data_IF_265033836394
#
_entry.id   IF_265033836394
#
_cell.length_a   1.000
_cell.length_b   1.000
_cell.length_c   1.000
_cell.angle_alpha   90.00
_cell.angle_beta   90.00
_cell.angle_gamma   90.00
#
_symmetry.space_group_name_H-M   'P 1'
#
loop_
_entity.id
_entity.type
_entity.pdbx_description
1 polymer ?
#
# COMPACT_ATOMS: atom_id res chain seq x y z
N UNK A 1 3.41 52.47 -105.91
CA UNK A 1 2.76 51.80 -104.92
C UNK A 1 3.29 51.86 -103.21
N UNK A 2 2.54 51.97 -102.91
CA UNK A 2 2.33 52.10 -101.20
C UNK A 2 1.98 51.37 -100.46
N UNK A 3 2.64 50.99 -99.96
CA UNK A 3 2.90 49.77 -98.97
C UNK A 3 2.24 50.41 -97.82
N UNK A 4 1.40 49.41 -97.33
CA UNK A 4 0.41 49.09 -96.46
C UNK A 4 1.07 48.57 -95.08
N UNK A 5 1.23 49.48 -94.08
CA UNK A 5 1.87 49.07 -93.03
C UNK A 5 0.71 48.20 -91.93
N UNK A 6 1.29 47.21 -91.58
CA UNK A 6 0.25 46.22 -90.99
C UNK A 6 0.41 46.80 -89.84
N UNK A 7 -0.75 46.65 -89.17
CA UNK A 7 -1.17 47.00 -87.71
C UNK A 7 -0.23 46.42 -86.93
N UNK A 8 0.24 47.50 -85.73
CA UNK A 8 1.00 46.90 -84.71
C UNK A 8 0.56 45.61 -83.43
N UNK A 9 0.90 44.67 -83.57
CA UNK A 9 0.07 44.49 -82.69
C UNK A 9 -0.06 44.82 -81.26
N UNK A 10 -1.03 44.51 -80.16
CA UNK A 10 -1.47 45.11 -79.27
C UNK A 10 -0.46 44.54 -77.95
N UNK A 11 -0.16 45.94 -77.02
CA UNK A 11 0.82 45.75 -76.03
C UNK A 11 0.51 44.21 -75.32
N UNK A 12 0.94 43.33 -75.23
CA UNK A 12 1.10 42.41 -73.85
C UNK A 12 0.70 43.25 -72.41
N UNK A 13 -0.35 43.03 -71.46
CA UNK A 13 -0.39 43.63 -70.62
C UNK A 13 0.08 43.16 -69.20
N UNK A 14 0.47 43.99 -68.60
CA UNK A 14 1.52 44.10 -67.45
C UNK A 14 1.14 42.71 -66.51
N UNK A 15 1.90 41.79 -66.20
CA UNK A 15 1.92 41.11 -65.47
C UNK A 15 2.70 41.09 -63.72
N UNK A 16 2.15 41.26 -62.76
CA UNK A 16 3.08 40.94 -61.88
C UNK A 16 3.62 39.99 -60.96
N UNK A 17 5.25 39.51 -61.17
CA UNK A 17 5.88 38.36 -61.05
C UNK A 17 6.23 39.10 -59.83
N UNK A 18 5.64 37.26 -58.85
CA UNK A 18 6.44 37.46 -57.71
C UNK A 18 7.84 36.12 -57.38
N UNK A 19 8.96 35.96 -57.10
CA UNK A 19 9.83 35.28 -57.18
C UNK A 19 9.02 34.26 -56.06
N UNK A 20 9.19 33.07 -56.49
CA UNK A 20 9.36 31.77 -55.78
C UNK A 20 10.07 31.63 -54.96
N UNK A 21 10.01 31.91 -53.60
CA UNK A 21 10.84 31.32 -52.49
C UNK A 21 10.71 29.52 -52.14
N UNK A 22 11.51 29.12 -51.82
CA UNK A 22 12.44 27.66 -51.39
C UNK A 22 12.02 28.04 -49.92
N UNK A 23 10.73 27.05 -49.42
CA UNK A 23 10.77 26.90 -48.01
C UNK A 23 10.52 25.55 -47.55
N UNK A 24 10.58 24.99 -46.44
CA UNK A 24 10.41 23.74 -45.88
C UNK A 24 8.93 23.39 -45.70
N UNK A 25 8.03 22.90 -45.79
CA UNK A 25 7.01 22.74 -45.70
C UNK A 25 7.06 21.37 -44.86
N UNK A 26 6.36 21.58 -43.40
CA UNK A 26 6.26 20.57 -42.90
C UNK A 26 4.71 19.61 -42.50
N UNK A 27 4.81 18.46 -42.99
CA UNK A 27 3.24 17.98 -43.20
C UNK A 27 2.89 17.42 -41.62
N UNK A 28 2.32 18.13 -40.98
CA UNK A 28 1.82 18.08 -39.62
C UNK A 28 0.29 17.07 -39.34
N UNK A 29 0.82 15.94 -38.84
CA UNK A 29 -0.49 14.81 -38.86
C UNK A 29 -1.19 14.92 -37.29
N UNK A 30 -2.38 15.25 -36.58
CA UNK A 30 -2.35 14.88 -35.74
C UNK A 30 -3.47 13.89 -35.07
N UNK A 31 -3.20 13.28 -34.14
CA UNK A 31 -3.91 12.02 -34.16
C UNK A 31 -4.75 11.97 -32.46
N UNK A 32 -5.58 10.77 -32.38
CA UNK A 32 -6.28 11.08 -30.57
C UNK A 32 -5.04 9.85 -30.11
N UNK A 33 -4.70 10.20 -29.35
CA UNK A 33 -4.41 8.97 -28.43
C UNK A 33 -4.61 9.19 -26.96
N UNK A 34 -4.98 7.68 -26.46
CA UNK A 34 -5.55 7.82 -25.14
C UNK A 34 -3.65 7.13 -24.27
N UNK A 35 -3.27 8.13 -23.34
CA UNK A 35 -2.20 7.72 -22.14
C UNK A 35 -3.39 6.61 -20.92
N UNK A 36 -2.32 5.56 -21.17
CA UNK A 36 -2.75 4.73 -19.47
C UNK A 36 -1.56 4.66 -18.75
N UNK A 37 -2.04 4.43 -17.45
CA UNK A 37 -0.85 4.03 -16.35
C UNK A 37 -0.26 2.67 -17.19
N UNK A 38 0.67 2.32 -16.61
CA UNK A 38 0.98 1.05 -16.90
C UNK A 38 0.68 -0.06 -15.71
N UNK A 39 0.86 0.62 -14.33
CA UNK A 39 0.47 0.01 -13.07
C UNK A 39 -0.53 0.95 -12.64
N UNK A 40 -1.68 0.41 -11.93
CA UNK A 40 -2.56 1.24 -11.30
C UNK A 40 -2.92 0.33 -10.02
N UNK A 41 -3.12 0.81 -8.62
CA UNK A 41 -3.40 -0.06 -7.86
C UNK A 41 -4.71 1.13 -7.02
N UNK A 42 -5.73 0.54 -6.70
CA UNK A 42 -7.01 0.69 -5.91
C UNK A 42 -6.21 1.22 -4.24
N UNK A 43 -6.29 2.07 -3.15
CA UNK A 43 -5.87 1.84 -2.23
C UNK A 43 -7.17 1.65 -1.39
N UNK A 44 -7.26 0.58 -0.61
CA UNK A 44 -8.46 0.44 0.17
C UNK A 44 -8.10 0.40 1.43
N UNK A 45 -8.94 1.14 2.47
CA UNK A 45 -8.41 0.48 3.84
C UNK A 45 -8.60 -1.00 4.71
N UNK A 46 -7.80 -1.70 4.75
CA UNK A 46 -7.70 -3.29 5.50
C UNK A 46 -8.47 -3.43 7.28
N UNK A 47 -8.59 -1.88 7.65
CA UNK A 47 -9.09 -2.13 8.84
C UNK A 47 -9.94 -1.31 9.53
N UNK A 48 -11.27 -1.04 10.00
CA UNK A 48 -12.16 -0.16 10.13
C UNK A 48 -11.58 1.13 11.79
N UNK A 49 -12.06 2.34 10.95
CA UNK A 49 -11.85 3.22 11.85
C UNK A 49 -11.88 4.48 11.21
N UNK A 50 -11.47 5.69 11.67
CA UNK A 50 -11.92 7.06 11.18
C UNK A 50 -10.57 7.39 10.22
N UNK A 51 -10.54 8.37 9.55
CA UNK A 51 -9.55 8.79 8.63
C UNK A 51 -8.32 9.93 9.91
N UNK A 52 -7.83 9.89 9.92
CA UNK A 52 -7.00 10.98 10.98
C UNK A 52 -6.35 11.91 10.55
N UNK A 53 -5.39 11.34 9.58
CA UNK A 53 -4.63 12.33 8.57
C UNK A 53 -4.50 11.96 7.37
N UNK A 54 -4.07 12.94 5.66
CA UNK A 54 -3.59 12.59 4.41
C UNK A 54 -2.77 13.56 4.21
N UNK A 55 -1.71 12.71 3.85
CA UNK A 55 0.11 13.07 4.14
C UNK A 55 0.24 13.36 2.64
N UNK A 56 -0.78 13.53 1.45
CA UNK A 56 -0.39 13.97 0.11
C UNK A 56 -1.18 15.02 -0.74
N UNK A 57 -0.94 15.69 -1.69
CA UNK A 57 -1.87 16.29 -2.29
C UNK A 57 -1.95 15.50 -3.62
N UNK A 58 -3.73 15.84 -4.14
CA UNK A 58 -4.13 15.12 -5.17
C UNK A 58 -3.21 15.85 -6.36
N UNK A 59 -3.05 14.45 -7.21
CA UNK A 59 -2.36 14.87 -8.70
C UNK A 59 -0.75 15.19 -8.49
N UNK A 60 -0.46 14.66 -7.31
CA UNK A 60 1.32 14.83 -7.24
C UNK A 60 1.62 13.26 -7.19
N UNK A 61 3.27 13.81 -7.37
CA UNK A 61 3.97 12.69 -7.16
C UNK A 61 4.07 11.74 -5.85
N UNK A 62 4.05 10.38 -5.76
CA UNK A 62 4.28 9.80 -4.65
C UNK A 62 5.15 8.76 -4.78
N UNK A 63 6.30 9.00 -3.75
CA UNK A 63 7.39 7.61 -3.51
C UNK A 63 6.81 6.25 -3.06
N UNK A 64 7.44 5.85 -3.35
CA UNK A 64 7.06 3.71 -2.92
C UNK A 64 7.54 4.65 -1.26
N UNK A 65 6.79 3.52 -0.47
CA UNK A 65 6.60 3.73 1.10
C UNK A 65 6.69 4.65 1.55
N UNK A 66 6.04 5.73 1.03
CA UNK A 66 5.60 7.27 1.49
C UNK A 66 4.25 6.64 2.40
N UNK A 67 3.71 6.92 2.91
CA UNK A 67 2.77 7.11 4.37
C UNK A 67 1.72 8.27 3.68
N UNK A 68 0.94 7.98 2.73
CA UNK A 68 -0.44 8.41 2.23
C UNK A 68 -1.56 8.72 3.74
N UNK A 69 -1.85 7.36 4.40
CA UNK A 69 -3.42 7.97 5.18
C UNK A 69 -2.39 7.25 6.56
N UNK A 70 -3.41 7.78 7.57
CA UNK A 70 -3.35 7.04 8.85
C UNK A 70 -4.86 7.45 8.97
N UNK A 71 -5.16 6.04 9.67
CA UNK A 71 -6.54 5.53 10.41
C UNK A 71 -6.03 5.67 12.01
N UNK A 72 -7.08 5.71 12.65
CA UNK A 72 -6.93 6.27 13.77
C UNK A 72 -6.65 4.65 15.08
N UNK A 73 -5.48 4.72 15.41
CA UNK A 73 -4.40 3.70 15.49
C UNK A 73 -4.88 3.23 17.38
N UNK A 74 -5.44 4.25 17.96
CA UNK A 74 -5.51 4.22 19.89
C UNK A 74 -5.59 2.52 19.72
N UNK A 75 -7.43 1.91 19.47
CA UNK A 75 -7.90 0.92 19.44
C UNK A 75 -6.83 -0.11 19.11
N UNK A 76 -5.94 -0.09 18.20
CA UNK A 76 -5.47 -1.29 17.50
C UNK A 76 -4.34 -1.18 18.70
N UNK A 77 -3.82 0.11 18.87
CA UNK A 77 -2.93 0.23 20.42
C UNK A 77 -2.94 -1.01 21.64
N UNK A 78 -4.14 -0.33 21.73
CA UNK A 78 -4.67 -0.85 22.93
C UNK A 78 -4.46 -2.63 22.68
N UNK A 79 -5.21 -3.52 21.87
CA UNK A 79 -4.86 -4.53 21.25
C UNK A 79 -3.70 -4.82 21.36
N UNK A 80 -2.81 -4.43 20.89
CA UNK A 80 -1.37 -4.70 21.10
C UNK A 80 -1.40 -5.18 22.25
N UNK A 81 -1.06 -4.33 23.53
CA UNK A 81 -0.89 -3.99 24.55
C UNK A 81 -1.64 -5.16 25.33
N UNK A 82 -2.91 -5.22 24.99
CA UNK A 82 -3.29 -6.29 25.78
C UNK A 82 -2.99 -7.69 25.43
N UNK A 83 -2.85 -8.17 23.98
CA UNK A 83 -1.87 -9.27 23.44
C UNK A 83 -0.88 -9.49 24.15
N UNK A 84 0.52 -8.35 23.92
CA UNK A 84 1.10 -8.22 25.18
C UNK A 84 1.29 -8.95 26.28
N UNK A 85 0.08 -8.44 27.21
CA UNK A 85 -0.15 -8.55 28.59
C UNK A 85 -0.23 -10.59 28.67
N UNK A 86 -1.10 -10.76 27.68
CA UNK A 86 -1.43 -12.41 27.44
C UNK A 86 0.09 -12.96 26.95
N UNK A 87 0.75 -12.30 26.08
CA UNK A 87 1.95 -13.43 26.27
C UNK A 87 3.00 -13.49 27.46
N UNK A 88 3.25 -12.37 28.06
CA UNK A 88 3.96 -12.68 28.98
C UNK A 88 3.15 -13.17 30.47
N UNK A 89 2.27 -13.16 30.34
CA UNK A 89 1.27 -14.68 30.91
C UNK A 89 1.72 -15.52 31.11
N UNK A 90 1.59 -16.13 29.40
CA UNK A 90 1.33 -17.23 29.08
C UNK A 90 2.95 -17.94 29.51
N UNK A 91 4.05 -17.03 29.39
CA UNK A 91 5.50 -17.38 29.54
C UNK A 91 5.65 -17.76 31.26
N UNK A 92 4.97 -16.40 32.00
CA UNK A 92 5.31 -17.10 33.34
C UNK A 92 4.45 -18.35 33.84
N UNK A 93 3.54 -18.61 32.82
CA UNK A 93 3.11 -20.05 33.09
C UNK A 93 4.17 -21.06 32.90
N UNK A 94 4.23 -21.11 31.83
CA UNK A 94 5.33 -22.13 31.24
C UNK A 94 6.77 -22.41 32.02
N UNK A 95 6.97 -20.97 32.53
CA UNK A 95 8.27 -21.21 32.98
C UNK A 95 7.68 -21.68 34.30
N UNK A 96 6.66 -21.56 34.97
CA UNK A 96 5.90 -22.17 36.92
C UNK A 96 6.23 -23.81 36.00
N UNK A 97 5.54 -24.18 34.69
CA UNK A 97 5.22 -25.37 34.29
C UNK A 97 6.77 -26.01 34.17
N UNK A 98 7.70 -25.00 33.61
CA UNK A 98 9.17 -25.49 33.31
C UNK A 98 10.00 -26.54 34.97
N UNK A 99 9.58 -25.29 35.80
CA UNK A 99 10.26 -25.55 37.00
C UNK A 99 9.79 -27.01 37.77
N UNK A 100 8.32 -27.45 37.71
CA UNK A 100 7.29 -28.45 38.24
C UNK A 100 8.14 -29.57 37.27
N UNK A 101 8.27 -29.04 35.75
CA UNK A 101 8.19 -30.66 35.33
C UNK A 101 10.33 -30.74 35.66
N UNK A 102 11.09 -30.07 35.78
CA UNK A 102 12.69 -30.41 36.06
C UNK A 102 12.52 -30.67 37.43
N UNK A 103 12.06 -30.45 38.28
CA UNK A 103 11.67 -31.15 39.76
C UNK A 103 10.89 -32.80 39.71
N UNK A 104 10.43 -32.84 38.88
CA UNK A 104 9.39 -34.30 38.86
C UNK A 104 10.71 -34.89 38.31
N UNK A 105 11.41 -34.51 37.20
CA UNK A 105 12.07 -35.15 36.41
C UNK A 105 13.49 -35.66 37.38
N UNK A 106 13.75 -34.73 38.53
CA UNK A 106 14.92 -34.70 39.57
C UNK A 106 14.40 -36.32 40.08
N UNK A 107 12.90 -35.72 40.75
CA UNK A 107 12.38 -36.67 42.00
C UNK A 107 12.20 -38.27 41.33
N UNK A 108 12.26 -38.82 40.07
CA UNK A 108 12.01 -39.85 39.52
C UNK A 108 13.62 -40.52 39.74
N UNK A 109 14.11 -39.60 39.07
CA UNK A 109 15.80 -39.97 39.37
C UNK A 109 16.23 -40.79 40.18
N UNK A 110 15.31 -40.47 41.62
CA UNK A 110 15.47 -40.45 43.08
C UNK A 110 14.99 -41.70 43.44
N UNK A 111 13.83 -42.40 42.51
CA UNK A 111 12.55 -42.87 43.11
C UNK A 111 11.92 -42.40 43.92
N UNK A 112 11.68 -41.23 44.26
CA UNK A 112 11.20 -40.41 45.04
C UNK A 112 9.33 -39.68 44.70
N UNK A 113 9.39 -39.85 43.13
CA UNK A 113 7.99 -39.58 43.00
C UNK A 113 7.38 -40.64 42.16
N UNK A 114 6.05 -40.62 41.67
CA UNK A 114 5.25 -41.72 40.68
C UNK A 114 5.53 -41.31 39.14
N UNK A 115 5.95 -42.07 38.37
CA UNK A 115 6.01 -42.13 36.85
C UNK A 115 5.13 -41.15 36.47
N UNK A 116 3.47 -41.19 37.03
CA UNK A 116 2.08 -40.68 36.73
C UNK A 116 2.66 -39.16 36.99
N UNK A 117 3.07 -39.01 38.01
CA UNK A 117 3.39 -37.18 38.36
C UNK A 117 4.42 -36.62 37.15
N UNK A 118 5.18 -37.53 37.21
CA UNK A 118 6.33 -36.92 35.74
C UNK A 118 5.52 -36.55 34.71
N UNK A 119 4.74 -37.89 33.88
CA UNK A 119 4.39 -37.78 32.85
C UNK A 119 2.47 -36.02 33.17
N UNK A 120 2.44 -36.09 34.01
CA UNK A 120 1.66 -35.41 34.33
C UNK A 120 2.34 -33.81 33.75
N UNK A 121 3.84 -33.60 34.84
CA UNK A 121 4.63 -32.41 34.49
C UNK A 121 4.82 -32.25 33.36
N UNK A 122 5.28 -33.29 32.40
CA UNK A 122 5.64 -33.21 30.82
C UNK A 122 4.68 -32.45 30.41
N UNK A 123 3.23 -32.81 30.59
CA UNK A 123 2.14 -32.64 29.71
C UNK A 123 1.77 -31.08 29.90
N UNK A 124 1.84 -30.69 31.57
CA UNK A 124 1.44 -28.98 31.41
C UNK A 124 2.62 -28.30 30.86
N UNK A 125 3.72 -28.87 31.25
CA UNK A 125 4.83 -28.23 30.25
C UNK A 125 4.26 -28.00 28.79
N UNK A 126 4.43 -28.89 28.04
CA UNK A 126 3.81 -29.03 26.75
C UNK A 126 2.61 -28.46 26.74
N UNK A 127 1.33 -27.95 27.52
CA UNK A 127 0.27 -27.65 27.14
C UNK A 127 0.69 -25.88 27.62
N UNK A 128 1.55 -25.39 28.15
CA UNK A 128 2.12 -24.03 28.67
C UNK A 128 2.88 -23.61 27.28
N UNK A 129 3.81 -24.75 26.81
CA UNK A 129 4.70 -23.93 25.47
C UNK A 129 3.41 -23.92 24.47
N UNK A 130 1.90 -24.58 24.57
CA UNK A 130 1.29 -24.25 23.09
C UNK A 130 0.52 -23.20 23.40
N UNK A 131 0.36 -22.85 24.67
CA UNK A 131 -0.55 -21.41 25.47
C UNK A 131 0.18 -19.98 24.75
N UNK A 132 1.94 -20.28 25.26
CA UNK A 132 2.68 -19.28 24.64
C UNK A 132 2.65 -19.13 23.00
N UNK A 133 2.80 -19.87 22.05
CA UNK A 133 2.92 -20.18 20.76
C UNK A 133 1.57 -19.15 20.15
N UNK A 134 0.70 -19.90 20.98
CA UNK A 134 -0.94 -19.03 20.62
C UNK A 134 -1.17 -17.86 21.03
N UNK A 135 -0.46 -17.40 21.85
CA UNK A 135 -0.46 -15.73 22.45
C UNK A 135 0.53 -15.29 21.35
N UNK A 136 1.84 -15.94 21.24
CA UNK A 136 2.58 -14.86 20.20
C UNK A 136 2.14 -14.89 19.07
N UNK A 137 1.13 -15.67 18.13
CA UNK A 137 0.42 -15.34 16.99
C UNK A 137 -0.89 -14.60 17.30
N UNK A 138 -1.51 -14.31 18.66
CA UNK A 138 -2.68 -13.43 18.62
C UNK A 138 -1.40 -11.89 18.73
N UNK A 139 -0.50 -11.80 19.63
CA UNK A 139 -0.02 -10.04 18.99
C UNK A 139 0.70 -10.13 17.72
N UNK A 140 0.93 -11.49 16.75
CA UNK A 140 1.25 -11.10 15.99
C UNK A 140 0.37 -10.53 14.90
N UNK A 141 -0.76 -10.84 14.93
CA UNK A 141 -2.20 -10.57 14.38
C UNK A 141 -2.61 -8.90 14.93
N UNK A 142 -2.32 -8.96 16.42
CA UNK A 142 -2.85 -7.77 16.81
C UNK A 142 -1.41 -6.09 16.10
N UNK A 143 -0.38 -6.37 15.84
CA UNK A 143 0.50 -5.75 15.20
C UNK A 143 0.25 -5.76 13.84
N UNK A 144 -0.10 -7.07 13.06
CA UNK A 144 -0.47 -6.90 11.85
C UNK A 144 -1.66 -5.78 11.57
N UNK A 145 -2.85 -6.01 12.31
CA UNK A 145 -3.80 -4.96 12.23
C UNK A 145 -3.38 -3.72 12.27
N UNK A 146 -2.43 -3.71 13.46
CA UNK A 146 -1.83 -1.91 13.91
C UNK A 146 -1.35 -1.41 12.88
N UNK A 147 -0.26 -2.33 11.92
CA UNK A 147 0.18 -2.11 10.51
C UNK A 147 -0.70 -1.64 9.53
N UNK A 148 -2.22 -1.86 9.65
CA UNK A 148 -2.85 -1.43 8.64
C UNK A 148 -3.12 -0.19 9.06
N UNK A 149 -3.28 0.35 9.75
CA UNK A 149 -3.55 1.62 10.35
C UNK A 149 -3.08 3.13 9.59
N UNK A 150 -1.85 2.99 8.74
CA UNK A 150 -1.25 3.22 7.81
C UNK A 150 -1.37 2.92 6.43
N UNK A 151 -1.55 3.67 5.74
CA UNK A 151 -1.65 3.09 4.59
C UNK A 151 -0.55 3.89 3.62
N UNK A 152 0.25 2.90 2.98
CA UNK A 152 1.81 3.20 2.18
C UNK A 152 1.20 3.09 0.89
N UNK A 153 2.41 3.90 -0.33
CA UNK A 153 2.14 3.84 -1.91
C UNK A 153 3.28 2.54 -1.79
N UNK A 154 2.52 1.41 -2.54
CA UNK A 154 3.43 0.48 -3.26
C UNK A 154 4.16 0.52 -4.05
N UNK A 155 4.45 1.80 -4.84
CA UNK A 155 5.16 2.50 -5.90
C UNK A 155 5.58 3.22 -6.30
N UNK A 156 6.27 3.82 -7.18
CA UNK A 156 6.23 5.32 -7.28
C UNK A 156 5.69 6.04 -8.43
N UNK A 157 4.87 6.79 -8.42
CA UNK A 157 4.00 6.97 -9.58
C UNK A 157 2.99 8.51 -8.73
N UNK A 158 2.24 8.63 -9.47
CA UNK A 158 1.02 9.55 -9.06
C UNK A 158 0.14 9.25 -8.82
N UNK A 159 -0.65 9.66 -7.56
CA UNK A 159 -1.68 10.02 -6.60
C UNK A 159 -3.09 10.46 -7.07
N UNK A 160 -4.07 9.55 -7.63
CA UNK A 160 -5.44 10.17 -8.38
C UNK A 160 -6.20 10.89 -7.50
N UNK A 161 -7.46 11.04 -7.04
CA UNK A 161 -8.59 11.81 -6.49
C UNK A 161 -8.75 11.48 -5.22
N UNK A 162 -8.87 12.10 -4.01
CA UNK A 162 -9.44 11.39 -2.81
C UNK A 162 -10.56 10.95 -2.97
N UNK A 163 -11.36 9.57 -2.65
CA UNK A 163 -12.68 9.83 -2.22
C UNK A 163 -13.13 10.17 -0.98
N UNK A 164 -12.39 10.13 0.16
CA UNK A 164 -13.15 9.73 1.54
C UNK A 164 -12.14 11.40 2.37
N UNK A 165 -12.11 12.15 2.86
CA UNK A 165 -12.19 13.49 3.59
C UNK A 165 -11.63 13.02 4.72
N UNK A 166 -10.75 13.63 5.73
CA UNK A 166 -10.57 13.19 6.98
C UNK A 166 -11.65 13.48 7.60
N UNK A 167 -11.75 12.42 8.86
CA UNK A 167 -12.99 12.46 9.81
C UNK A 167 -14.03 11.24 9.14
N UNK A 168 -13.99 11.18 7.76
CA UNK A 168 -14.83 9.89 7.56
C UNK A 168 -14.28 8.51 8.14
N UNK A 169 -15.50 7.90 8.26
CA UNK A 169 -15.00 6.24 8.76
C UNK A 169 -15.21 5.61 7.41
N UNK A 170 -13.77 4.84 6.98
CA UNK A 170 -13.55 3.91 6.77
C UNK A 170 -13.54 2.58 6.77
N UNK A 171 -13.96 1.65 6.31
CA UNK A 171 -13.33 -0.27 6.21
C UNK A 171 -13.40 -1.12 5.53
N UNK A 172 -13.30 -1.95 5.03
CA UNK A 172 -12.91 -3.10 4.14
C UNK A 172 -14.00 -3.09 2.97
N UNK A 173 -15.29 -2.34 3.48
CA UNK A 173 -16.06 -2.46 2.20
C UNK A 173 -16.57 -1.02 1.79
N UNK A 174 -15.70 -0.03 2.54
CA UNK A 174 -15.79 1.62 1.79
C UNK A 174 -15.55 1.66 0.44
N UNK A 175 -15.11 1.09 -0.26
CA UNK A 175 -14.17 0.87 -1.27
C UNK A 175 -12.86 1.92 -1.73
N UNK A 176 -12.39 2.02 -2.85
CA UNK A 176 -11.43 2.77 -3.39
C UNK A 176 -10.98 4.16 -2.51
N UNK A 177 -9.90 4.32 -1.88
CA UNK A 177 -9.41 5.57 -1.28
C UNK A 177 -8.69 6.52 -1.87
N UNK A 178 -7.91 6.07 -2.57
CA UNK A 178 -7.41 7.00 -3.61
C UNK A 178 -6.94 5.99 -4.96
N UNK A 179 -6.55 6.44 -5.73
CA UNK A 179 -6.10 5.29 -6.89
C UNK A 179 -4.47 5.79 -7.35
#
# INVERSE_FOLDING_TARGET
CREKEAPAAPAAPPVKVVPATEGYMFESASSIASIKANDEVNLVARVEGFLVKRLFEEGKPVRKGQLLYEIEPQIYEAKVKAAEADLEKAKANLTNADIEYERQKTLVGQDATSKRAFDNAAANKQEADAEVKSAEANLALARQNLSYTKIYSPFDGQIGLNTYSVGNLVDQNSGTLAT
#
